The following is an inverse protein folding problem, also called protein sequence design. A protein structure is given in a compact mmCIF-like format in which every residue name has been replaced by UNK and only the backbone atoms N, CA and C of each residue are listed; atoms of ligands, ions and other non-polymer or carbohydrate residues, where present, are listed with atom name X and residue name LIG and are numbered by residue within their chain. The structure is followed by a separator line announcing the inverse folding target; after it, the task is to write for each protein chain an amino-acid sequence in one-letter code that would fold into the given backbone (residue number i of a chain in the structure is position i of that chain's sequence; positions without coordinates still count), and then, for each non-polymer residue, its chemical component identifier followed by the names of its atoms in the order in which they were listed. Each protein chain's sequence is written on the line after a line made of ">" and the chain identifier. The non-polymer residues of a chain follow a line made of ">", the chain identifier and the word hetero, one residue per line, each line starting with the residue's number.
data_IF_921682704242
#
_entry.id   IF_921682704242
#
_cell.length_a   1.000
_cell.length_b   1.000
_cell.length_c   1.000
_cell.angle_alpha   90.00
_cell.angle_beta   90.00
_cell.angle_gamma   90.00
#
_symmetry.space_group_name_H-M   'P 1'
#
loop_
_entity.id
_entity.type
_entity.pdbx_description
1 polymer ?
#
# COMPACT_ATOMS: atom_id res chain seq x y z
N UNK A 1 -0.03 -8.68 -1.93
CA UNK A 1 0.29 -9.22 -0.62
C UNK A 1 0.12 -10.35 -0.12
N UNK A 2 0.29 -10.38 0.77
CA UNK A 2 0.35 -12.23 1.45
C UNK A 2 -0.18 -11.99 2.78
N UNK A 3 -0.65 -13.25 3.00
CA UNK A 3 -1.10 -13.50 4.51
C UNK A 3 0.25 -13.65 5.85
N UNK A 4 -0.21 -13.23 7.01
CA UNK A 4 0.55 -13.01 7.66
C UNK A 4 0.61 -13.82 8.42
N UNK A 5 1.46 -15.12 9.22
CA UNK A 5 1.24 -15.36 10.76
C UNK A 5 0.63 -14.83 11.73
N UNK A 6 -0.40 -15.45 12.52
CA UNK A 6 -0.95 -15.16 14.03
C UNK A 6 0.33 -14.08 14.68
N UNK A 7 0.93 -14.53 14.99
CA UNK A 7 1.82 -13.79 15.23
C UNK A 7 2.43 -11.99 15.34
N UNK A 8 2.28 -12.21 13.76
CA UNK A 8 2.78 -10.73 13.45
C UNK A 8 1.90 -10.08 13.54
N UNK A 9 0.01 -10.30 13.42
CA UNK A 9 -1.03 -9.96 12.83
C UNK A 9 -1.66 -9.46 14.60
N UNK A 10 -0.94 -9.87 15.99
CA UNK A 10 -1.35 -9.26 17.24
C UNK A 10 0.04 -7.85 17.21
N UNK A 11 1.03 -8.09 16.59
CA UNK A 11 1.68 -6.77 16.76
C UNK A 11 1.00 -5.78 16.29
N UNK A 12 0.51 -4.54 16.75
CA UNK A 12 0.16 -3.25 16.02
C UNK A 12 1.67 -2.81 15.21
N UNK A 13 1.50 -1.95 13.95
CA UNK A 13 2.61 -1.54 13.73
C UNK A 13 2.60 0.38 13.24
N UNK A 14 1.39 0.69 13.88
CA UNK A 14 0.55 1.61 13.91
C UNK A 14 -0.22 2.52 14.72
N UNK A 15 -0.31 3.56 15.23
CA UNK A 15 -1.38 3.82 16.07
C UNK A 15 -2.68 4.34 15.84
N UNK A 16 -3.39 3.92 14.30
CA UNK A 16 -4.43 3.38 13.71
C UNK A 16 -4.67 2.30 14.41
N UNK A 17 -3.92 1.08 13.92
CA UNK A 17 -4.12 -0.37 14.28
C UNK A 17 -4.33 -0.47 16.42
N UNK A 18 -3.15 0.12 16.76
CA UNK A 18 -3.90 -0.07 17.83
C UNK A 18 -4.51 0.51 19.02
N UNK A 19 -5.13 1.75 18.51
CA UNK A 19 -6.86 2.43 18.70
C UNK A 19 -7.86 1.89 18.04
N UNK A 20 -7.69 1.50 17.16
CA UNK A 20 -9.03 1.16 16.26
C UNK A 20 -9.64 0.05 16.30
N UNK A 21 -8.41 -1.10 16.27
CA UNK A 21 -8.03 -2.18 15.86
C UNK A 21 -7.40 -3.35 16.80
N UNK A 22 -7.61 -2.74 18.16
CA UNK A 22 -7.00 -3.75 18.62
C UNK A 22 -7.18 -5.14 19.47
N UNK A 23 -8.53 -5.70 19.16
CA UNK A 23 -9.41 -6.66 18.92
C UNK A 23 -8.74 -7.88 18.09
N UNK A 24 -7.90 -6.64 16.62
CA UNK A 24 -7.57 -7.64 15.66
C UNK A 24 -8.58 -8.46 14.58
N UNK A 25 -10.05 -7.69 14.67
CA UNK A 25 -11.30 -7.82 13.96
C UNK A 25 -10.86 -8.12 12.43
N UNK A 26 -10.29 -6.59 12.50
CA UNK A 26 -10.06 -5.98 10.69
C UNK A 26 -8.85 -6.41 10.07
N UNK A 27 -7.79 -6.91 11.37
CA UNK A 27 -6.45 -7.64 10.39
C UNK A 27 -7.03 -8.81 10.04
N UNK A 28 -7.21 -9.97 11.14
CA UNK A 28 -7.95 -10.59 11.25
C UNK A 28 -8.67 -11.05 9.55
N UNK A 29 -9.67 -10.22 9.50
CA UNK A 29 -10.96 -10.31 8.24
C UNK A 29 -9.74 -9.63 7.13
N UNK A 30 -9.21 -9.35 6.87
CA UNK A 30 -7.98 -9.13 5.58
C UNK A 30 -7.37 -9.84 5.64
N UNK A 31 -6.15 -10.45 6.28
CA UNK A 31 -5.45 -11.74 6.08
C UNK A 31 -6.51 -13.14 5.73
N UNK A 32 -7.44 -12.66 6.19
CA UNK A 32 -8.02 -14.35 5.71
C UNK A 32 -8.66 -13.86 3.83
N UNK A 33 -8.88 -12.96 4.11
CA UNK A 33 -9.25 -12.66 2.51
C UNK A 33 -8.04 -12.84 1.42
N UNK A 34 -7.00 -12.15 1.76
CA UNK A 34 -5.42 -12.83 1.23
C UNK A 34 -4.99 -14.30 1.03
N UNK A 35 -5.61 -15.11 2.08
CA UNK A 35 -5.39 -16.54 2.60
C UNK A 35 -5.90 -17.40 0.92
N UNK A 36 -7.47 -16.83 1.18
CA UNK A 36 -8.64 -17.46 0.30
C UNK A 36 -8.97 -16.68 -1.06
N UNK A 37 -9.70 -15.63 -0.78
CA UNK A 37 -10.16 -15.17 -2.45
C UNK A 37 -9.03 -14.26 -3.35
N UNK A 38 -8.42 -13.63 -2.65
CA UNK A 38 -7.15 -13.03 -3.48
C UNK A 38 -5.95 -14.29 -3.49
N UNK A 39 -5.71 -15.30 -2.89
CA UNK A 39 -4.92 -16.21 -3.32
C UNK A 39 -5.23 -16.51 -4.69
N UNK A 40 -7.00 -16.91 -4.76
CA UNK A 40 -7.52 -17.39 -6.22
C UNK A 40 -7.10 -16.49 -6.64
N UNK A 41 -7.65 -15.09 -6.85
CA UNK A 41 -7.36 -14.30 -7.95
C UNK A 41 -6.09 -14.15 -8.73
N UNK A 42 -4.96 -14.14 -7.65
CA UNK A 42 -3.49 -14.38 -7.70
C UNK A 42 -2.66 -15.67 -8.81
N UNK A 43 -3.61 -16.52 -8.58
CA UNK A 43 -3.16 -17.41 -9.04
C UNK A 43 -3.73 -17.59 -10.79
N UNK A 44 -4.39 -16.96 -11.00
CA UNK A 44 -4.58 -16.55 -12.52
C UNK A 44 -4.07 -15.57 -13.33
N UNK A 45 -3.07 -14.89 -12.73
CA UNK A 45 -2.55 -14.29 -12.96
C UNK A 45 -1.26 -14.83 -14.12
N UNK A 46 -1.07 -14.55 -15.19
CA UNK A 46 -0.15 -15.49 -15.96
C UNK A 46 1.14 -14.49 -16.08
N UNK A 47 1.42 -12.81 -15.48
CA UNK A 47 2.29 -12.07 -15.73
C UNK A 47 1.88 -11.16 -14.15
N UNK A 48 2.89 -10.54 -13.69
CA UNK A 48 2.56 -9.79 -12.67
C UNK A 48 3.75 -8.85 -12.64
N UNK A 49 3.30 -7.33 -12.84
CA UNK A 49 4.41 -6.27 -13.59
C UNK A 49 4.33 -5.69 -11.49
N UNK A 50 5.10 -5.08 -10.86
CA UNK A 50 5.21 -4.89 -9.29
C UNK A 50 5.74 -3.28 -9.85
N UNK A 51 4.77 -2.56 -9.63
CA UNK A 51 5.76 -0.88 -9.14
C UNK A 51 6.35 -0.67 -7.98
N UNK A 52 7.70 -1.06 -7.91
CA UNK A 52 7.98 -0.38 -6.40
C UNK A 52 8.69 0.86 -6.16
N UNK A 53 7.92 1.60 -4.84
CA UNK A 53 8.72 2.21 -4.40
C UNK A 53 9.68 2.12 -3.49
N UNK A 54 10.76 2.87 -3.12
CA UNK A 54 11.60 2.80 -2.16
C UNK A 54 11.34 2.73 -0.87
N UNK A 55 10.04 3.13 -0.33
CA UNK A 55 9.59 2.67 1.05
C UNK A 55 8.27 3.47 1.41
N UNK A 56 7.43 3.27 2.19
CA UNK A 56 6.23 3.96 2.60
C UNK A 56 5.95 5.24 3.12
N UNK A 57 7.31 5.83 3.68
CA UNK A 57 7.03 7.58 3.75
C UNK A 57 7.36 8.27 2.28
N UNK A 58 7.68 7.29 0.96
CA UNK A 58 8.15 7.81 -0.39
C UNK A 58 6.23 8.28 -0.35
N UNK A 59 6.04 6.73 -0.70
CA UNK A 59 4.59 6.89 -0.93
C UNK A 59 3.45 7.80 0.10
N UNK A 60 3.94 8.00 1.22
CA UNK A 60 3.17 9.25 1.87
C UNK A 60 3.73 10.89 1.35
N UNK A 61 4.68 10.94 0.62
CA UNK A 61 5.00 12.38 -0.02
C UNK A 61 4.33 12.31 -1.28
N UNK A 62 4.19 11.18 -1.45
CA UNK A 62 3.55 11.09 -2.98
C UNK A 62 1.84 11.48 -2.77
N UNK A 63 1.20 10.79 -1.95
CA UNK A 63 -0.23 10.87 -1.99
C UNK A 63 -0.41 12.84 -1.14
N UNK A 64 0.93 13.20 -0.54
CA UNK A 64 0.25 14.29 0.17
C UNK A 64 0.35 15.36 -1.23
N UNK A 65 1.51 15.29 -2.29
CA UNK A 65 1.45 16.16 -3.35
C UNK A 65 0.47 15.82 -4.52
N UNK A 66 -0.29 14.83 -4.11
CA UNK A 66 -1.59 14.72 -5.09
C UNK A 66 -2.39 15.60 -4.60
N UNK A 67 -2.68 15.25 -2.94
CA UNK A 67 -4.06 16.35 -2.71
C UNK A 67 -3.55 17.74 -2.81
N UNK A 68 -2.46 17.65 -2.70
CA UNK A 68 -1.79 19.61 -2.93
C UNK A 68 -2.48 19.87 -4.67
N UNK A 69 -1.89 18.90 -5.31
CA UNK A 69 -2.55 19.47 -7.01
C UNK A 69 -3.62 19.34 -7.12
N UNK A 70 -4.94 18.78 -6.52
CA UNK A 70 -5.89 18.63 -6.36
C UNK A 70 -6.56 19.58 -5.82
N UNK A 71 -5.76 20.48 -4.47
CA UNK A 71 -6.52 21.50 -3.92
C UNK A 71 -6.24 22.41 -4.22
N UNK A 72 -5.22 22.83 -5.68
CA UNK A 72 -5.15 23.51 -6.53
C UNK A 72 -5.60 23.91 -7.88
N UNK A 73 -6.00 22.57 -8.09
CA UNK A 73 -7.13 22.75 -9.37
C UNK A 73 -8.48 23.14 -8.72
N UNK A 74 -9.06 22.62 -7.45
CA UNK A 74 -10.40 22.66 -6.97
C UNK A 74 -10.67 24.26 -5.95
N UNK A 75 -9.79 24.71 -5.46
CA UNK A 75 -9.58 26.10 -5.08
C UNK A 75 -10.44 27.04 -5.66
N UNK A 76 -10.45 27.19 -7.27
CA UNK A 76 -11.97 27.91 -7.43
C UNK A 76 -13.24 27.77 -7.92
N UNK A 77 -13.40 26.48 -7.68
CA UNK A 77 -14.72 25.77 -7.96
C UNK A 77 -15.30 25.14 -6.58
N UNK A 78 -15.19 25.35 -5.50
CA UNK A 78 -15.73 24.90 -4.34
C UNK A 78 -16.28 24.03 -4.20
N UNK A 79 -16.09 22.82 -2.63
CA UNK A 79 -17.05 21.79 -2.82
C UNK A 79 -16.22 20.47 -3.03
N UNK A 80 -14.88 20.75 -3.19
CA UNK A 80 -14.43 19.40 -2.54
C UNK A 80 -13.76 18.85 -1.28
N UNK A 81 -14.07 18.58 -0.23
CA UNK A 81 -13.22 18.13 0.98
C UNK A 81 -12.40 17.78 1.33
N UNK A 82 -10.76 18.35 0.55
CA UNK A 82 -9.33 17.82 0.45
C UNK A 82 -9.04 17.54 2.03
N UNK A 83 -8.10 16.49 1.95
CA UNK A 83 -7.45 15.72 3.07
C UNK A 83 -6.66 17.05 3.63
N UNK A 84 -6.54 17.34 4.83
CA UNK A 84 -5.50 17.92 5.66
C UNK A 84 -4.01 17.08 5.67
N UNK A 85 -3.08 17.53 5.68
CA UNK A 85 -1.68 16.62 5.93
C UNK A 85 -1.69 15.47 7.06
N UNK A 86 -2.58 16.10 8.11
CA UNK A 86 -2.81 15.09 9.09
C UNK A 86 -3.95 13.97 9.17
N UNK A 87 -4.78 14.34 7.80
CA UNK A 87 -5.63 12.84 7.56
C UNK A 87 -5.20 12.32 6.29
N UNK A 88 -4.35 12.68 5.46
CA UNK A 88 -3.58 11.82 4.60
C UNK A 88 -2.67 11.10 5.10
N UNK A 89 -2.33 11.36 6.30
CA UNK A 89 -1.08 10.20 7.29
C UNK A 89 -2.06 9.58 7.81
N UNK A 90 -3.44 9.83 8.42
CA UNK A 90 -4.07 8.96 9.50
C UNK A 90 -4.80 7.97 8.35
N UNK A 91 -5.24 8.73 7.35
CA UNK A 91 -5.88 7.72 6.11
C UNK A 91 -4.56 6.72 5.50
N UNK A 92 -3.55 7.12 5.25
CA UNK A 92 -2.18 6.19 4.75
C UNK A 92 -2.05 5.05 5.65
N UNK A 93 -2.32 5.26 7.33
CA UNK A 93 -1.71 4.24 8.39
C UNK A 93 -2.87 2.62 7.90
N UNK A 94 -3.90 3.43 6.70
CA UNK A 94 -4.79 1.96 6.92
C UNK A 94 -4.47 1.18 5.93
N UNK A 95 -3.34 1.47 5.22
CA UNK A 95 -2.62 0.85 3.81
C UNK A 95 -1.23 -0.01 4.34
N UNK A 96 -0.83 0.58 5.46
CA UNK A 96 0.66 0.40 5.87
C UNK A 96 0.61 -0.84 5.85
N UNK A 97 0.03 -1.76 6.44
CA UNK A 97 0.52 -3.33 6.88
C UNK A 97 0.66 -3.82 5.43
N UNK A 98 -0.32 -3.70 4.41
CA UNK A 98 -0.67 -4.76 3.35
C UNK A 98 0.78 -3.69 2.53
N UNK A 99 0.65 -2.64 2.60
CA UNK A 99 1.84 -2.39 1.64
C UNK A 99 3.45 -2.88 2.15
N UNK A 100 3.46 -2.48 3.32
CA UNK A 100 4.88 -3.08 3.82
C UNK A 100 5.37 -4.44 3.40
N UNK A 101 4.13 -5.21 3.53
CA UNK A 101 3.63 -6.96 3.21
C UNK A 101 4.53 -7.23 1.76
N UNK A 102 3.77 -5.65 0.66
CA UNK A 102 3.80 -6.42 -0.69
C UNK A 102 5.44 -6.16 -0.70
N UNK A 103 6.13 -4.49 0.36
CA UNK A 103 7.49 -4.23 -0.53
C UNK A 103 8.44 -5.46 0.07
N UNK A 104 8.10 -6.77 1.08
CA UNK A 104 8.55 -7.85 1.28
C UNK A 104 8.60 -8.88 1.06
N UNK A 105 7.09 -8.65 0.45
CA UNK A 105 6.56 -10.17 -0.71
C UNK A 105 6.35 -10.28 -2.13
N UNK A 106 6.25 -8.88 -2.65
CA UNK A 106 6.18 -8.68 -3.82
C UNK A 106 7.00 -9.09 -4.99
N UNK A 107 8.29 -8.43 -4.59
CA UNK A 107 9.69 -9.10 -5.39
C UNK A 107 9.54 -10.45 -5.80
N UNK A 108 9.67 -11.69 -4.77
CA UNK A 108 9.40 -13.08 -5.04
C UNK A 108 8.05 -13.54 -6.02
N UNK A 109 7.48 -12.23 -6.19
CA UNK A 109 6.27 -13.33 -7.28
C UNK A 109 6.28 -12.17 -8.31
N UNK A 110 5.98 -11.44 -8.72
CA UNK A 110 6.50 -10.14 -9.88
C UNK A 110 7.26 -10.64 -10.75
N UNK A 111 6.26 -11.11 -11.90
CA UNK A 111 7.45 -11.33 -13.31
C UNK A 111 8.52 -10.11 -14.02
N UNK A 112 8.24 -8.73 -13.60
CA UNK A 112 8.66 -7.78 -13.63
C UNK A 112 8.28 -6.95 -12.81
N UNK A 113 9.85 -6.26 -12.27
CA UNK A 113 9.94 -5.39 -11.42
C UNK A 113 10.42 -4.06 -11.76
N UNK A 114 9.68 -2.98 -11.57
CA UNK A 114 9.85 -1.10 -12.09
C UNK A 114 10.20 -1.02 -10.83
N UNK A 115 10.99 -0.63 -10.70
CA UNK A 115 12.01 0.24 -9.17
C UNK A 115 11.71 1.83 -9.89
N UNK A 116 11.07 2.57 -8.72
CA UNK A 116 10.41 3.66 -9.54
C UNK A 116 11.51 4.67 -8.49
N UNK A 117 11.69 5.93 -8.83
CA UNK A 117 12.39 7.34 -8.31
C UNK A 117 11.71 7.80 -7.29
N UNK A 118 12.38 8.73 -6.75
CA UNK A 118 11.06 9.96 -6.07
C UNK A 118 10.41 10.64 -7.16
N UNK A 119 9.95 10.56 -8.36
CA UNK A 119 9.61 11.73 -9.03
C UNK A 119 8.85 10.91 -9.95
N UNK A 120 8.38 9.59 -9.59
CA UNK A 120 7.47 8.44 -10.37
C UNK A 120 7.97 7.91 -11.55
N UNK A 121 9.46 8.28 -12.01
CA UNK A 121 9.88 7.58 -12.94
C UNK A 121 10.33 6.14 -12.94
N UNK A 122 10.48 5.45 -14.12
CA UNK A 122 11.39 3.91 -13.76
C UNK A 122 12.24 4.42 -13.84
N UNK A 123 13.61 3.91 -12.68
CA UNK A 123 15.32 3.83 -12.45
C UNK A 123 15.52 2.62 -12.84
N UNK A 124 15.11 1.80 -12.79
CA UNK A 124 15.29 0.28 -13.07
C UNK A 124 14.07 -0.54 -13.17
N UNK A 125 14.09 -1.36 -14.28
CA UNK A 125 13.74 -2.74 -14.65
C UNK A 125 14.47 -3.94 -14.48
N UNK A 126 14.01 -4.81 -13.75
CA UNK A 126 14.21 -6.26 -13.72
C UNK A 126 13.21 -6.85 -13.99
N UNK A 127 13.47 -7.94 -14.64
CA UNK A 127 12.88 -8.71 -15.47
C UNK A 127 13.23 -10.39 -14.91
N UNK A 128 12.39 -11.09 -14.72
CA UNK A 128 12.37 -12.78 -14.24
C UNK A 128 12.55 -13.37 -14.87
N UNK A 129 13.34 -14.22 -15.61
CA UNK A 129 12.61 -15.88 -16.28
C UNK A 129 12.06 -16.37 -14.98
N UNK A 130 10.95 -16.98 -15.74
CA UNK A 130 10.43 -18.14 -14.82
C UNK A 130 11.05 -19.23 -14.45
#
# INVERSE_FOLDING_TARGET
>A
ARAETNKTLKKSINSMEKANDHKLVWRKYVNQQLKTKYKKLYSQLNCMIYLKAKNFSLLQKWRLKQEHKLWLKTKKKGGHKIMSKGDVINFMQTYQRITQNMFKNMPKYASIILNLNSNHQIKTAVYKSK
#
